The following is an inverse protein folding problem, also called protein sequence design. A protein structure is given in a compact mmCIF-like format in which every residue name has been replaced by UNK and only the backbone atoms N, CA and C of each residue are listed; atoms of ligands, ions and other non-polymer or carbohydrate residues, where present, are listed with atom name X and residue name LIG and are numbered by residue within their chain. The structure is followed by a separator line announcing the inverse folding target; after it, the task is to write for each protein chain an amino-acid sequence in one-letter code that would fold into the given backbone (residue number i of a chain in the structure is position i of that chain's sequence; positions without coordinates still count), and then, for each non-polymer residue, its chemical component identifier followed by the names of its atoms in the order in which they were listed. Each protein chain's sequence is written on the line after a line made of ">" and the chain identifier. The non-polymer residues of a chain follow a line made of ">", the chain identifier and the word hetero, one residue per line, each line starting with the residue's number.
data_IF_976749146171
#
_entry.id   IF_976749146171
#
_cell.length_a   1.000
_cell.length_b   1.000
_cell.length_c   1.000
_cell.angle_alpha   90.00
_cell.angle_beta   90.00
_cell.angle_gamma   90.00
#
_symmetry.space_group_name_H-M   'P 1'
#
loop_
_entity.id
_entity.type
_entity.pdbx_description
1 polymer ?
#
# COMPACT_ATOMS: atom_id res chain seq x y z
N UNK A 1 -16.09 56.45 40.88
CA UNK A 1 -15.32 55.29 41.50
C UNK A 1 -15.57 54.18 40.61
N UNK A 2 -14.35 53.55 40.55
CA UNK A 2 -13.81 52.29 39.83
C UNK A 2 -13.93 51.82 38.78
N UNK A 3 -13.22 51.95 37.37
CA UNK A 3 -12.99 50.47 36.41
C UNK A 3 -13.32 49.50 37.06
N UNK A 4 -14.30 48.37 35.95
CA UNK A 4 -14.20 47.03 35.84
C UNK A 4 -14.35 46.98 34.43
N UNK A 5 -13.17 46.96 33.75
CA UNK A 5 -12.99 46.05 32.81
C UNK A 5 -12.87 44.15 33.22
N UNK A 6 -14.42 43.91 32.54
CA UNK A 6 -14.73 42.27 32.79
C UNK A 6 -14.06 42.49 31.22
N UNK A 7 -12.87 41.03 31.34
CA UNK A 7 -12.03 40.79 30.33
C UNK A 7 -12.73 39.84 29.39
N UNK A 8 -12.33 39.85 27.86
CA UNK A 8 -12.49 38.61 27.39
C UNK A 8 -12.44 37.26 27.65
N UNK A 9 -12.99 36.60 27.34
CA UNK A 9 -12.69 34.86 27.30
C UNK A 9 -13.42 34.38 26.37
N UNK A 10 -12.07 34.97 25.15
CA UNK A 10 -12.10 33.95 23.92
C UNK A 10 -11.94 32.28 24.58
N UNK A 11 -11.62 31.77 23.58
CA UNK A 11 -11.21 30.36 23.47
C UNK A 11 -11.24 29.40 24.48
N UNK A 12 -11.84 28.09 24.24
CA UNK A 12 -11.71 26.88 24.20
C UNK A 12 -12.81 26.06 23.98
N UNK A 13 -12.80 26.05 22.56
CA UNK A 13 -13.65 24.56 21.84
C UNK A 13 -12.21 24.16 21.10
N UNK A 14 -11.39 24.02 22.03
CA UNK A 14 -10.22 23.28 21.21
C UNK A 14 -10.84 21.30 21.03
N UNK A 15 -10.93 21.16 19.66
CA UNK A 15 -10.47 20.06 19.02
C UNK A 15 -10.32 19.03 20.41
N UNK A 16 -11.50 18.58 20.38
CA UNK A 16 -11.88 17.11 20.38
C UNK A 16 -12.47 16.42 19.56
N UNK A 17 -11.65 15.97 18.80
CA UNK A 17 -11.82 14.71 17.67
C UNK A 17 -10.48 14.49 17.12
N UNK A 18 -9.32 14.32 17.82
CA UNK A 18 -8.43 13.03 16.76
C UNK A 18 -9.79 11.59 17.60
N UNK A 19 -10.03 11.09 16.52
CA UNK A 19 -10.76 9.95 16.30
C UNK A 19 -10.43 9.31 16.10
N UNK A 20 -9.10 7.93 16.61
CA UNK A 20 -8.47 6.78 16.77
C UNK A 20 -9.26 6.24 15.58
N UNK A 21 -8.91 6.93 14.42
CA UNK A 21 -9.11 6.16 13.28
C UNK A 21 -8.25 4.82 13.11
N UNK A 22 -9.15 3.60 13.69
CA UNK A 22 -8.33 1.88 13.67
C UNK A 22 -8.51 1.85 12.29
N UNK A 23 -7.61 1.20 11.58
CA UNK A 23 -7.31 0.49 10.35
C UNK A 23 -8.27 -0.46 10.57
N UNK A 24 -9.30 -1.22 10.26
CA UNK A 24 -9.79 -2.60 9.80
C UNK A 24 -9.07 -3.63 9.03
N UNK A 25 -7.93 -3.77 9.98
CA UNK A 25 -7.02 -4.88 9.01
C UNK A 25 -7.32 -6.24 8.99
N UNK A 26 -8.35 -6.56 9.39
CA UNK A 26 -9.18 -8.04 9.07
C UNK A 26 -9.53 -7.99 7.63
N UNK A 27 -10.50 -6.70 7.53
CA UNK A 27 -10.66 -6.79 5.89
C UNK A 27 -9.88 -6.59 4.89
N UNK A 28 -8.76 -5.64 5.40
CA UNK A 28 -7.55 -5.53 4.33
C UNK A 28 -7.00 -7.23 3.92
N UNK A 29 -6.78 -7.77 5.01
CA UNK A 29 -6.24 -9.00 5.20
C UNK A 29 -6.66 -9.77 4.06
N UNK A 30 -8.16 -9.77 4.18
CA UNK A 30 -8.91 -10.57 3.38
C UNK A 30 -9.24 -10.18 2.19
N UNK A 31 -9.16 -9.03 1.55
CA UNK A 31 -8.75 -8.14 0.64
C UNK A 31 -7.62 -8.60 -0.32
N UNK A 32 -6.75 -8.29 0.50
CA UNK A 32 -4.91 -8.54 0.08
C UNK A 32 -4.73 -10.04 0.18
N UNK A 33 -5.60 -11.05 0.63
CA UNK A 33 -4.88 -12.05 0.36
C UNK A 33 -5.81 -12.98 -0.60
N UNK A 34 -7.24 -12.28 -1.11
CA UNK A 34 -8.06 -13.21 -1.64
C UNK A 34 -8.90 -12.67 -3.28
N UNK A 35 -8.22 -11.39 -3.17
CA UNK A 35 -8.70 -10.42 -4.14
C UNK A 35 -7.58 -9.87 -5.11
N UNK A 36 -5.99 -10.19 -4.72
CA UNK A 36 -4.93 -9.57 -5.17
C UNK A 36 -4.23 -10.46 -5.75
N UNK A 37 -4.03 -10.66 -7.02
CA UNK A 37 -2.99 -11.70 -7.80
C UNK A 37 -2.08 -10.71 -8.90
N UNK A 38 -0.79 -11.23 -8.90
CA UNK A 38 0.09 -10.48 -10.01
C UNK A 38 1.38 -11.95 -10.21
N UNK A 39 1.64 -11.84 -11.55
CA UNK A 39 2.85 -12.96 -12.10
C UNK A 39 3.05 -12.38 -13.56
N UNK A 40 3.86 -11.40 -13.78
CA UNK A 40 4.35 -11.02 -14.61
C UNK A 40 6.00 -10.42 -15.02
N UNK A 41 6.42 -10.71 -15.94
CA UNK A 41 8.00 -9.61 -16.31
C UNK A 41 7.67 -8.05 -16.46
N UNK A 42 8.16 -6.99 -15.73
CA UNK A 42 7.72 -5.96 -15.96
C UNK A 42 8.44 -5.25 -17.27
N UNK A 43 7.73 -4.60 -17.97
CA UNK A 43 7.97 -4.13 -19.21
C UNK A 43 8.10 -2.59 -18.91
N UNK A 44 6.77 -1.94 -18.24
CA UNK A 44 7.11 -0.98 -17.89
C UNK A 44 6.76 -0.55 -16.11
N UNK A 45 7.67 -0.13 -15.22
CA UNK A 45 7.30 -0.06 -13.98
C UNK A 45 6.40 0.99 -13.52
N UNK A 46 6.02 0.97 -12.35
CA UNK A 46 5.27 1.38 -11.53
C UNK A 46 5.31 2.86 -10.87
N UNK A 47 4.46 3.50 -11.09
CA UNK A 47 5.54 5.45 -10.81
C UNK A 47 5.64 5.40 -9.70
N UNK A 48 7.04 5.89 -9.12
CA UNK A 48 7.43 6.34 -7.95
C UNK A 48 6.39 7.16 -7.26
N UNK A 49 6.03 6.58 -5.64
CA UNK A 49 5.42 8.11 -4.80
C UNK A 49 3.78 8.35 -5.12
N UNK A 50 3.72 6.83 -6.12
CA UNK A 50 2.26 7.01 -6.73
C UNK A 50 1.07 6.64 -5.35
N UNK A 51 0.08 6.68 -5.17
CA UNK A 51 -0.54 6.04 -4.01
C UNK A 51 -1.50 4.59 -4.87
N UNK A 52 -1.16 4.89 -6.26
CA UNK A 52 -2.04 3.41 -6.86
C UNK A 52 -0.63 2.84 -7.27
N UNK A 53 -0.64 1.47 -7.66
CA UNK A 53 -0.35 0.54 -7.89
C UNK A 53 -0.04 0.56 -9.57
N UNK A 54 0.41 0.41 -10.27
CA UNK A 54 0.25 -0.11 -11.46
C UNK A 54 1.15 -0.16 -12.84
N UNK A 55 1.85 -1.57 -12.76
CA UNK A 55 2.88 -1.93 -13.96
C UNK A 55 2.51 -2.79 -14.93
N UNK A 56 3.04 -2.76 -16.36
CA UNK A 56 2.71 -3.36 -17.50
C UNK A 56 3.78 -4.19 -17.83
N UNK A 57 3.27 -5.31 -18.23
CA UNK A 57 4.41 -6.25 -18.99
C UNK A 57 4.24 -7.86 -19.45
N UNK A 58 4.96 -8.69 -19.26
CA UNK A 58 3.64 -9.96 -20.15
C UNK A 58 3.76 -10.75 -18.66
N UNK A 59 2.28 -12.16 -18.80
CA UNK A 59 2.39 -12.51 -17.72
C UNK A 59 3.38 -14.03 -18.36
N UNK A 60 3.57 -14.72 -16.82
CA UNK A 60 4.72 -15.33 -16.94
C UNK A 60 4.16 -16.51 -17.61
N UNK A 61 2.36 -17.24 -17.25
CA UNK A 61 2.10 -17.91 -18.19
C UNK A 61 1.90 -18.11 -19.38
N UNK A 62 2.14 -17.45 -20.30
CA UNK A 62 1.91 -17.79 -21.39
C UNK A 62 2.20 -16.05 -22.34
N UNK A 63 2.78 -15.13 -21.62
CA UNK A 63 3.99 -14.32 -22.32
C UNK A 63 2.81 -13.39 -23.01
N UNK A 64 1.65 -13.19 -22.91
CA UNK A 64 0.95 -12.10 -23.44
C UNK A 64 1.19 -11.16 -22.40
N UNK A 65 0.90 -10.01 -23.14
CA UNK A 65 0.80 -8.63 -22.25
C UNK A 65 -0.09 -8.79 -21.19
N UNK A 66 0.03 -7.92 -20.13
CA UNK A 66 -0.92 -8.14 -18.80
C UNK A 66 -0.75 -6.52 -18.57
N UNK A 67 -1.41 -6.21 -17.21
CA UNK A 67 -1.46 -4.85 -16.43
C UNK A 67 -1.94 -5.50 -14.72
N UNK A 68 -0.81 -5.46 -14.21
CA UNK A 68 -0.92 -5.13 -12.46
C UNK A 68 -1.13 -4.24 -11.94
N UNK A 69 -2.42 -3.90 -12.04
CA UNK A 69 -2.80 -2.87 -10.90
C UNK A 69 -3.84 -3.33 -9.53
N UNK A 70 -3.13 -2.30 -8.61
CA UNK A 70 -4.17 -2.54 -7.32
C UNK A 70 -4.29 -0.88 -7.02
N UNK A 71 -5.55 -1.09 -5.96
CA UNK A 71 -6.09 0.42 -5.71
C UNK A 71 -4.99 0.22 -4.40
N UNK A 72 -4.34 -0.40 -3.79
CA UNK A 72 -3.97 -0.61 -2.46
C UNK A 72 -2.23 0.12 -2.64
N UNK A 73 -2.26 0.73 -1.23
CA UNK A 73 -1.22 1.54 -0.88
C UNK A 73 0.37 0.81 -0.44
N UNK A 74 -0.33 -0.73 0.15
CA UNK A 74 0.82 -0.84 0.24
C UNK A 74 1.88 -2.02 -0.76
N UNK A 75 1.67 -2.26 -1.76
CA UNK A 75 2.32 -2.54 -3.00
C UNK A 75 2.91 -1.32 -3.82
N UNK A 76 2.10 0.21 -3.66
CA UNK A 76 2.57 1.37 -4.21
C UNK A 76 4.01 1.66 -3.13
N UNK A 77 4.21 1.27 -2.00
CA UNK A 77 5.42 1.63 -0.86
C UNK A 77 6.42 0.69 -1.73
N UNK A 78 6.46 0.43 -2.64
CA UNK A 78 7.50 -1.11 -2.88
C UNK A 78 7.96 -0.72 -4.89
N UNK A 79 6.87 0.77 -5.05
CA UNK A 79 6.82 0.60 -6.99
C UNK A 79 8.61 1.42 -6.98
N UNK A 80 9.51 2.09 -6.04
CA UNK A 80 10.74 1.95 -6.03
C UNK A 80 11.81 1.14 -6.77
N UNK A 81 11.17 0.07 -6.23
CA UNK A 81 12.51 -1.38 -5.96
C UNK A 81 11.92 -1.61 -7.12
N UNK A 82 11.31 -1.89 -8.48
CA UNK A 82 10.74 -2.81 -9.10
C UNK A 82 11.37 -1.83 -10.63
N UNK A 83 11.89 -2.82 -11.47
CA UNK A 83 12.56 -1.88 -12.60
C UNK A 83 11.92 -2.52 -13.65
N UNK A 84 12.28 -2.55 -14.94
CA UNK A 84 11.82 -3.07 -16.17
C UNK A 84 12.94 -4.27 -16.14
N UNK A 85 12.34 -5.43 -16.48
CA UNK A 85 13.08 -6.73 -16.13
C UNK A 85 12.41 -7.76 -15.27
N UNK A 86 12.18 -6.99 -14.00
CA UNK A 86 11.98 -7.81 -12.60
C UNK A 86 10.85 -8.15 -12.84
N UNK A 87 10.76 -9.62 -12.14
CA UNK A 87 9.09 -10.40 -11.90
C UNK A 87 8.68 -9.92 -10.94
N UNK A 88 7.37 -9.68 -11.04
CA UNK A 88 6.60 -9.78 -9.89
C UNK A 88 5.37 -10.98 -9.63
N UNK A 89 5.32 -11.55 -8.54
CA UNK A 89 4.94 -12.36 -7.91
C UNK A 89 4.27 -12.31 -6.81
N UNK A 90 2.90 -12.12 -6.89
CA UNK A 90 1.73 -12.03 -5.41
C UNK A 90 0.83 -12.93 -6.41
N UNK A 91 0.51 -14.47 -5.20
CA UNK A 91 -0.23 -15.62 -5.20
C UNK A 91 -1.25 -15.28 -4.69
N UNK A 92 -2.94 -15.70 -5.06
CA UNK A 92 -4.14 -15.68 -4.47
C UNK A 92 -3.90 -16.53 -3.18
N UNK A 93 -4.63 -16.43 -2.17
CA UNK A 93 -4.46 -16.75 -0.90
C UNK A 93 -2.79 -16.42 0.03
N UNK A 94 -2.39 -15.54 -0.61
CA UNK A 94 -1.06 -15.74 0.11
C UNK A 94 -1.14 -13.90 0.59
N UNK A 95 -0.68 -13.54 1.91
CA UNK A 95 -0.57 -11.98 2.30
C UNK A 95 1.28 -11.83 2.06
N UNK A 96 2.04 -12.32 0.95
CA UNK A 96 3.49 -11.62 1.09
C UNK A 96 3.33 -11.56 -0.66
N UNK A 97 4.08 -10.94 -1.12
CA UNK A 97 4.34 -10.59 -3.51
C UNK A 97 5.75 -10.88 -2.60
N UNK A 98 6.44 -11.23 -4.08
CA UNK A 98 8.11 -11.18 -4.27
C UNK A 98 8.01 -10.51 -5.29
N UNK A 99 9.54 -9.64 -5.21
CA UNK A 99 10.05 -9.34 -6.82
C UNK A 99 11.29 -10.01 -6.90
N UNK A 100 11.65 -10.47 -7.84
CA UNK A 100 12.29 -11.10 -8.27
C UNK A 100 13.22 -10.60 -9.41
N UNK A 101 14.76 -10.71 -8.96
CA UNK A 101 15.34 -9.64 -9.64
C UNK A 101 16.63 -10.76 -10.16
N UNK A 102 17.68 -10.45 -11.15
CA UNK A 102 18.48 -11.71 -11.75
C UNK A 102 18.77 -12.28 -10.18
N UNK A 103 19.39 -11.75 -9.75
CA UNK A 103 20.38 -12.30 -8.56
C UNK A 103 19.84 -12.58 -7.14
N UNK A 104 19.07 -11.92 -6.83
CA UNK A 104 18.00 -11.54 -5.73
C UNK A 104 16.25 -11.78 -5.65
N UNK A 105 15.84 -12.38 -4.43
CA UNK A 105 14.24 -12.37 -4.73
C UNK A 105 14.33 -11.67 -3.47
N UNK A 106 13.64 -10.31 -3.17
CA UNK A 106 13.13 -9.35 -2.40
C UNK A 106 11.36 -9.93 -2.32
N UNK A 107 11.18 -10.12 -1.24
CA UNK A 107 9.51 -11.18 -0.36
C UNK A 107 9.23 -9.73 0.64
N UNK A 108 8.23 -9.09 0.60
CA UNK A 108 7.33 -8.59 1.37
C UNK A 108 6.01 -9.18 1.88
N UNK A 109 5.96 -9.33 3.21
CA UNK A 109 4.94 -9.80 4.12
C UNK A 109 3.86 -8.68 3.76
N UNK A 110 2.40 -8.73 4.51
CA UNK A 110 1.52 -7.67 4.64
C UNK A 110 1.95 -7.71 5.94
N UNK A 111 1.70 -5.93 6.19
CA UNK A 111 1.60 -5.35 8.47
C UNK A 111 0.74 -4.44 8.09
N UNK A 112 0.31 -4.14 9.24
CA UNK A 112 -0.62 -3.98 9.49
C UNK A 112 -0.92 -3.93 11.21
N UNK A 113 -0.75 -2.33 11.91
CA UNK A 113 -0.92 -2.31 13.51
C UNK A 113 0.35 -2.81 13.55
N UNK A 114 1.85 -2.68 12.61
CA UNK A 114 3.04 -3.50 13.35
C UNK A 114 2.78 -5.20 13.89
N UNK A 115 1.88 -5.63 13.35
CA UNK A 115 2.02 -7.20 13.36
C UNK A 115 2.29 -7.50 11.47
N UNK A 116 3.00 -8.26 11.56
CA UNK A 116 3.46 -9.53 10.49
C UNK A 116 2.47 -10.51 9.83
N UNK A 117 1.22 -10.38 9.11
CA UNK A 117 0.14 -11.19 8.85
C UNK A 117 0.93 -12.21 7.96
N UNK A 118 0.55 -14.06 8.08
CA UNK A 118 1.58 -14.96 7.32
C UNK A 118 0.39 -15.77 6.59
#
# INVERSE_FOLDING_TARGET
>A
MKNKIFLITIFLFVLNGCGDFKTDCNALEEHYRNEEECSMIVEIPPKPSSVYFEAYGKALENGKPCICKQESRWWATFSDQIKKGDTIIKKKGKLSFEIRKKDTILKFNWECEGKIYK
#
